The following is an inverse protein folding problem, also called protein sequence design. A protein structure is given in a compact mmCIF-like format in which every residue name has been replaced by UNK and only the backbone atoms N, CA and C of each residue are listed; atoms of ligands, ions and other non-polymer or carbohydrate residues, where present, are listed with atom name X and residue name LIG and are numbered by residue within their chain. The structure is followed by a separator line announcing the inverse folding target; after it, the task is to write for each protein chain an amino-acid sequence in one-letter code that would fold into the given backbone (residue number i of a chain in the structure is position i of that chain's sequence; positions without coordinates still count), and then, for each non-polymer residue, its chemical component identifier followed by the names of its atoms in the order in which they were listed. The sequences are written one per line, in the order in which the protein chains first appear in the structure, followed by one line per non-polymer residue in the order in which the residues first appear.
data_IF_789486007047
#
_entry.id   IF_789486007047
#
_cell.length_a   1.000
_cell.length_b   1.000
_cell.length_c   1.000
_cell.angle_alpha   90.00
_cell.angle_beta   90.00
_cell.angle_gamma   90.00
#
_symmetry.space_group_name_H-M   'P 1'
#
loop_
_entity.id
_entity.type
_entity.pdbx_description
1 polymer ?
#
# COMPACT_ATOMS: atom_id res chain seq x y z
N UNK A 1 -28.83 -55.46 -2.82
CA UNK A 1 -28.86 -56.93 -2.36
C UNK A 1 -27.05 -56.72 -2.43
N UNK A 2 -26.49 -57.43 -1.04
CA UNK A 2 -25.07 -57.84 -1.03
C UNK A 2 -24.76 -59.25 -1.81
N UNK A 3 -23.80 -60.12 -1.85
CA UNK A 3 -22.23 -59.47 -1.22
C UNK A 3 -21.38 -59.75 -2.53
N UNK A 4 -19.95 -59.47 -2.44
CA UNK A 4 -18.80 -59.66 -0.93
C UNK A 4 -17.73 -59.63 -2.07
N UNK A 5 -16.01 -60.43 -1.24
CA UNK A 5 -16.34 -60.06 0.27
C UNK A 5 -14.66 -60.03 0.34
N UNK A 6 -13.91 -59.93 1.13
CA UNK A 6 -12.56 -59.82 1.86
C UNK A 6 -11.87 -58.28 2.19
N UNK A 7 -11.13 -58.49 3.30
CA UNK A 7 -11.06 -58.78 4.57
C UNK A 7 -9.11 -58.56 4.70
N UNK A 8 -8.39 -58.15 5.27
CA UNK A 8 -8.57 -57.89 6.98
C UNK A 8 -7.70 -56.42 7.32
N UNK A 9 -7.81 -55.66 8.12
CA UNK A 9 -8.19 -55.54 9.56
C UNK A 9 -6.36 -55.74 10.24
N UNK A 10 -5.65 -55.14 10.42
CA UNK A 10 -6.27 -54.46 12.18
C UNK A 10 -5.92 -55.49 13.08
N UNK A 11 -5.08 -54.92 14.56
CA UNK A 11 -4.94 -53.99 14.99
C UNK A 11 -4.24 -54.45 16.70
N UNK A 12 -2.83 -53.74 16.95
CA UNK A 12 -2.71 -53.21 18.26
C UNK A 12 -2.50 -53.69 19.88
N UNK A 13 -1.98 -53.54 20.35
CA UNK A 13 -1.80 -53.49 21.87
C UNK A 13 -1.11 -54.86 22.97
N UNK A 14 -0.72 -54.93 23.62
CA UNK A 14 -0.03 -54.06 24.81
C UNK A 14 0.30 -54.99 26.51
N UNK A 15 1.12 -54.53 26.83
CA UNK A 15 1.57 -55.08 28.56
C UNK A 15 2.03 -56.17 28.89
N UNK A 16 2.61 -56.69 29.97
CA UNK A 16 3.44 -58.16 30.52
C UNK A 16 2.55 -59.04 31.26
N UNK A 17 2.80 -59.90 31.38
CA UNK A 17 2.95 -60.38 32.96
C UNK A 17 4.28 -61.51 32.81
N UNK A 18 4.43 -61.59 34.29
CA UNK A 18 5.92 -62.61 34.48
C UNK A 18 5.73 -64.13 34.97
N UNK A 19 6.74 -64.76 35.28
CA UNK A 19 7.29 -65.87 36.24
C UNK A 19 6.13 -67.39 35.38
N UNK A 20 7.02 -68.89 35.58
CA UNK A 20 7.91 -69.07 36.86
C UNK A 20 8.31 -70.20 36.37
N UNK A 21 9.27 -71.30 37.02
CA UNK A 21 9.84 -72.83 37.28
C UNK A 21 9.96 -73.89 36.45
N UNK A 22 10.90 -74.65 36.02
CA UNK A 22 10.57 -75.82 37.42
C UNK A 22 12.24 -76.56 37.20
N UNK A 23 12.36 -76.98 38.43
CA UNK A 23 13.95 -77.89 38.38
C UNK A 23 13.77 -79.24 38.69
N UNK A 24 13.94 -80.71 38.99
CA UNK A 24 15.40 -80.70 40.41
C UNK A 24 16.86 -81.46 39.66
N UNK A 25 17.47 -82.20 40.00
CA UNK A 25 17.37 -82.55 41.53
C UNK A 25 19.31 -83.53 41.70
N UNK A 26 19.40 -83.69 43.32
CA UNK A 26 20.22 -84.30 43.94
C UNK A 26 21.06 -85.53 43.38
N UNK A 27 22.30 -85.92 44.18
CA UNK A 27 22.66 -85.56 45.71
C UNK A 27 24.02 -85.98 45.27
N UNK A 28 25.02 -86.49 46.55
CA UNK A 28 25.00 -86.18 48.27
C UNK A 28 25.97 -85.47 48.68
N UNK A 29 26.34 -85.77 49.94
CA UNK A 29 27.29 -84.63 50.96
C UNK A 29 28.20 -84.96 51.47
N UNK A 30 28.55 -83.78 51.92
CA UNK A 30 29.46 -83.26 53.50
C UNK A 30 30.09 -81.76 53.64
N UNK A 31 29.58 -81.53 55.53
CA UNK A 31 30.20 -81.02 56.51
C UNK A 31 31.54 -79.40 55.99
N UNK A 32 30.69 -78.45 56.57
CA UNK A 32 30.90 -77.88 57.70
C UNK A 32 32.74 -77.25 57.31
N UNK A 33 33.08 -75.67 57.12
CA UNK A 33 33.26 -74.74 57.85
C UNK A 33 33.26 -72.83 57.56
N UNK A 34 32.86 -72.27 58.59
CA UNK A 34 32.75 -71.23 57.81
C UNK A 34 34.14 -70.21 57.95
N UNK A 35 34.04 -69.50 56.39
CA UNK A 35 35.08 -67.89 56.79
C UNK A 35 34.77 -66.86 56.05
N UNK A 36 34.64 -65.62 56.45
CA UNK A 36 34.05 -64.20 56.29
C UNK A 36 33.98 -63.64 54.72
N UNK A 37 32.77 -63.17 54.71
CA UNK A 37 32.76 -61.97 53.41
C UNK A 37 33.25 -61.24 53.15
N UNK A 38 34.01 -61.11 51.12
CA UNK A 38 34.73 -59.60 51.00
C UNK A 38 33.52 -58.90 50.29
N UNK A 39 33.36 -57.60 50.04
CA UNK A 39 31.91 -57.10 49.59
C UNK A 39 32.27 -56.32 48.23
N UNK A 40 32.14 -56.36 47.40
CA UNK A 40 31.46 -55.58 46.15
C UNK A 40 32.47 -54.79 45.30
N UNK A 41 32.51 -55.14 44.21
CA UNK A 41 32.38 -54.60 42.45
C UNK A 41 33.46 -52.75 42.85
N UNK A 42 33.79 -52.42 41.54
CA UNK A 42 33.28 -51.98 40.18
C UNK A 42 34.41 -51.88 39.03
N UNK A 43 33.77 -51.55 38.08
CA UNK A 43 34.74 -51.83 36.65
C UNK A 43 35.86 -50.55 36.57
N UNK A 44 36.58 -51.19 35.99
CA UNK A 44 37.61 -50.45 35.57
C UNK A 44 37.75 -49.73 34.09
N UNK A 45 37.50 -48.43 33.75
CA UNK A 45 37.69 -47.89 32.51
C UNK A 45 39.06 -47.85 32.62
N UNK A 46 39.69 -48.47 30.90
CA UNK A 46 41.16 -48.02 30.84
C UNK A 46 41.46 -46.94 30.73
N UNK A 47 42.16 -45.63 31.00
CA UNK A 47 42.62 -43.82 31.01
C UNK A 47 43.84 -44.51 29.64
N UNK A 48 43.59 -43.73 28.18
CA UNK A 48 44.98 -43.90 28.05
C UNK A 48 45.89 -43.07 28.82
N UNK A 49 47.51 -43.36 28.81
CA UNK A 49 48.66 -43.00 29.25
C UNK A 49 49.20 -41.75 27.89
N UNK A 50 47.84 -40.57 28.08
CA UNK A 50 48.35 -39.50 27.08
C UNK A 50 49.44 -38.75 28.00
N UNK A 51 50.81 -38.29 27.33
CA UNK A 51 51.77 -37.66 28.01
C UNK A 51 51.18 -36.31 28.09
N UNK A 52 51.40 -35.67 28.53
CA UNK A 52 50.82 -33.64 29.12
C UNK A 52 51.50 -32.91 28.63
N UNK A 53 52.60 -33.65 27.64
CA UNK A 53 53.25 -32.22 27.25
C UNK A 53 52.59 -32.43 25.63
N UNK A 54 51.76 -33.63 25.13
CA UNK A 54 51.39 -33.70 24.01
C UNK A 54 50.03 -32.97 24.15
N UNK A 55 49.14 -33.57 25.20
CA UNK A 55 47.61 -33.13 25.50
C UNK A 55 47.79 -31.37 25.64
N UNK A 56 48.79 -30.89 26.26
CA UNK A 56 48.96 -29.58 26.44
C UNK A 56 48.86 -29.14 24.57
N UNK A 57 50.08 -29.39 23.83
CA UNK A 57 50.41 -29.19 22.10
C UNK A 57 49.15 -28.97 21.57
N UNK A 58 48.54 -30.21 22.12
CA UNK A 58 46.99 -30.57 20.89
C UNK A 58 46.28 -28.80 21.17
N UNK A 59 45.90 -29.06 23.30
CA UNK A 59 45.09 -27.95 23.67
C UNK A 59 45.57 -26.32 22.62
N UNK A 60 46.83 -26.13 22.76
CA UNK A 60 47.48 -24.83 22.58
C UNK A 60 46.88 -25.00 20.84
N UNK A 61 47.39 -26.07 19.67
CA UNK A 61 46.52 -25.72 18.58
C UNK A 61 45.34 -25.72 18.32
N UNK A 62 44.45 -26.38 19.02
CA UNK A 62 43.13 -25.96 19.09
C UNK A 62 42.36 -24.64 19.64
N UNK A 63 43.08 -24.32 20.87
CA UNK A 63 43.01 -22.99 20.98
C UNK A 63 43.03 -21.67 19.89
N UNK A 64 44.43 -21.97 18.73
CA UNK A 64 44.41 -21.08 18.02
C UNK A 64 44.02 -21.44 16.86
N UNK A 65 43.76 -22.57 16.59
CA UNK A 65 42.62 -22.80 15.30
C UNK A 65 41.06 -22.14 15.62
N UNK A 66 40.54 -22.09 17.10
CA UNK A 66 39.37 -21.65 17.46
C UNK A 66 39.66 -19.83 17.31
N UNK A 67 40.66 -19.44 17.92
CA UNK A 67 41.12 -18.24 18.13
C UNK A 67 41.08 -17.49 16.27
N UNK A 68 41.62 -18.30 15.67
CA UNK A 68 41.49 -18.16 14.16
C UNK A 68 40.54 -18.39 13.57
N UNK A 69 39.69 -19.11 13.73
CA UNK A 69 38.50 -19.24 13.44
C UNK A 69 37.24 -18.10 13.68
N UNK A 70 37.09 -17.83 15.11
CA UNK A 70 36.52 -16.39 15.91
C UNK A 70 37.27 -15.11 14.99
N UNK A 71 38.60 -14.96 14.88
CA UNK A 71 38.63 -14.06 14.26
C UNK A 71 38.84 -13.61 12.70
N UNK A 72 38.44 -15.00 11.98
CA UNK A 72 37.77 -14.82 10.93
C UNK A 72 36.20 -14.87 10.44
N UNK A 73 35.53 -14.52 11.67
CA UNK A 73 34.41 -14.99 11.54
C UNK A 73 33.87 -13.18 12.44
N UNK A 74 34.90 -12.66 12.87
CA UNK A 74 34.46 -11.47 13.67
C UNK A 74 35.53 -10.22 12.40
N UNK A 75 36.13 -10.38 11.25
CA UNK A 75 36.37 -9.71 10.69
C UNK A 75 35.10 -9.69 9.55
N UNK A 76 34.63 -8.12 9.77
CA UNK A 76 33.06 -8.14 8.60
C UNK A 76 34.22 -7.88 6.94
N UNK A 77 33.37 -8.53 6.26
CA UNK A 77 33.77 -8.42 4.83
C UNK A 77 33.96 -6.53 3.93
N UNK A 78 34.19 -6.43 4.45
CA UNK A 78 34.66 -4.55 4.26
C UNK A 78 33.80 -4.55 2.75
N UNK A 79 34.16 -5.02 1.57
CA UNK A 79 33.80 -4.91 0.37
C UNK A 79 32.16 -4.51 0.29
N UNK A 80 31.61 -5.59 0.85
CA UNK A 80 29.91 -5.55 1.06
C UNK A 80 29.38 -4.08 1.50
N UNK A 81 29.90 -3.86 2.25
CA UNK A 81 29.27 -2.47 2.95
C UNK A 81 29.07 -1.25 1.91
N UNK A 82 30.39 -1.01 0.76
CA UNK A 82 30.31 -0.77 0.09
C UNK A 82 29.46 0.10 -0.99
N UNK A 83 28.56 -1.26 -1.78
CA UNK A 83 27.51 -1.38 -2.66
C UNK A 83 26.47 -1.08 -2.18
N UNK A 84 25.81 -1.28 -0.54
CA UNK A 84 24.70 -0.86 -0.49
C UNK A 84 24.05 0.66 0.60
N UNK A 85 25.53 1.12 0.77
CA UNK A 85 25.52 2.27 1.46
C UNK A 85 25.56 3.58 0.96
N UNK A 86 24.63 4.47 0.37
CA UNK A 86 24.94 5.79 -0.05
C UNK A 86 26.00 6.76 -0.25
N UNK A 87 26.79 6.89 -1.38
CA UNK A 87 27.99 7.44 -1.53
C UNK A 87 28.43 8.49 -0.21
N UNK A 88 29.52 8.57 0.41
CA UNK A 88 29.57 9.20 1.54
C UNK A 88 29.69 11.14 0.84
N UNK A 89 29.14 11.51 0.36
CA UNK A 89 29.21 13.55 -0.33
C UNK A 89 28.32 14.03 0.44
N UNK A 90 28.69 15.48 0.20
CA UNK A 90 27.64 16.07 0.38
C UNK A 90 26.87 16.23 -0.23
N UNK A 91 25.12 15.98 0.04
CA UNK A 91 24.35 16.02 -1.35
C UNK A 91 24.33 17.31 -1.97
N UNK A 92 23.98 16.97 -3.18
CA UNK A 92 23.41 18.24 -4.46
C UNK A 92 22.93 19.65 -3.62
N UNK A 93 21.95 18.61 -3.39
CA UNK A 93 20.76 19.85 -2.62
C UNK A 93 21.22 20.85 -1.43
N UNK A 94 22.32 20.43 -0.65
CA UNK A 94 22.98 21.23 0.28
C UNK A 94 24.46 21.66 0.05
N UNK A 95 24.67 21.82 -1.11
CA UNK A 95 25.81 22.63 -1.49
C UNK A 95 25.64 24.45 -1.38
N UNK A 96 27.25 24.22 -1.03
CA UNK A 96 27.01 26.23 -0.77
C UNK A 96 26.08 26.75 -2.10
N UNK A 97 26.66 26.80 -3.33
CA UNK A 97 26.08 27.46 -4.78
C UNK A 97 25.10 27.24 -4.41
N UNK A 98 24.19 25.97 -3.88
CA UNK A 98 22.56 25.65 -4.28
C UNK A 98 21.88 25.91 -2.77
N UNK A 99 22.56 26.16 -2.58
CA UNK A 99 21.71 26.89 -0.79
C UNK A 99 21.84 28.50 -0.39
N UNK A 100 23.34 28.78 -1.00
CA UNK A 100 22.94 30.82 -1.46
C UNK A 100 22.15 31.38 -1.97
N UNK A 101 21.82 30.07 -3.55
CA UNK A 101 20.79 30.42 -4.00
C UNK A 101 19.89 30.05 -3.84
N UNK A 102 18.22 30.69 -4.12
CA UNK A 102 17.34 30.06 -3.76
C UNK A 102 16.53 28.90 -4.49
N UNK A 103 17.30 27.90 -5.35
CA UNK A 103 17.30 27.55 -6.74
C UNK A 103 16.82 25.86 -6.57
N UNK A 104 16.66 25.39 -4.95
CA UNK A 104 16.18 24.12 -4.32
C UNK A 104 15.66 24.10 -3.21
N UNK A 105 15.48 24.98 -2.36
CA UNK A 105 14.67 25.43 -1.07
C UNK A 105 13.60 26.43 -1.31
N UNK A 106 12.68 27.03 0.05
CA UNK A 106 11.89 28.10 -0.22
C UNK A 106 11.32 28.03 -0.93
N UNK A 107 10.08 29.54 -1.81
CA UNK A 107 9.51 28.79 -3.00
C UNK A 107 9.17 28.63 -3.78
N UNK A 108 10.61 27.76 -4.56
CA UNK A 108 11.01 26.82 -5.26
C UNK A 108 10.77 25.71 -5.22
N UNK A 109 11.16 25.34 -3.92
CA UNK A 109 10.83 23.85 -3.69
C UNK A 109 9.47 23.71 -3.68
N UNK A 110 8.82 24.99 -2.69
CA UNK A 110 6.97 24.93 -2.44
C UNK A 110 6.41 25.31 -4.07
N UNK A 111 6.76 25.79 -4.83
CA UNK A 111 6.30 25.93 -5.59
C UNK A 111 5.94 24.28 -6.48
N UNK A 112 6.93 23.24 -6.32
CA UNK A 112 7.01 22.27 -6.61
C UNK A 112 6.28 20.94 -6.03
N UNK A 113 5.90 21.21 -4.86
CA UNK A 113 5.72 20.53 -4.09
C UNK A 113 4.58 20.03 -4.74
N UNK A 114 3.11 20.38 -4.77
CA UNK A 114 2.09 19.67 -5.60
C UNK A 114 2.45 19.25 -6.96
N UNK A 115 1.82 17.87 -7.73
CA UNK A 115 2.07 17.91 -8.78
C UNK A 115 1.36 16.32 -9.79
N UNK A 116 1.59 16.32 -10.85
CA UNK A 116 1.14 15.31 -11.61
C UNK A 116 2.06 13.88 -11.41
N UNK A 117 2.85 13.46 -10.00
CA UNK A 117 4.02 13.15 -10.16
C UNK A 117 2.95 11.40 -9.68
N UNK A 118 2.12 10.75 -10.50
CA UNK A 118 2.11 9.53 -10.61
C UNK A 118 1.67 8.87 -12.26
N UNK A 119 2.98 8.89 -12.53
CA UNK A 119 2.89 8.95 -14.24
C UNK A 119 2.44 7.47 -14.56
N UNK A 120 1.91 6.49 -13.82
CA UNK A 120 1.85 5.11 -13.99
C UNK A 120 -0.05 5.45 -13.96
N UNK A 121 -0.57 6.39 -13.25
CA UNK A 121 -1.84 6.35 -13.51
C UNK A 121 -2.25 7.10 -14.46
N UNK A 122 -3.94 7.19 -15.40
CA UNK A 122 -4.09 8.48 -16.63
C UNK A 122 -4.18 9.78 -15.48
N UNK A 123 -4.76 9.63 -14.65
CA UNK A 123 -4.32 11.17 -13.37
C UNK A 123 -3.66 10.56 -12.26
N UNK A 124 -3.43 11.29 -11.51
CA UNK A 124 -2.80 11.06 -10.50
C UNK A 124 -1.74 12.02 -10.10
N UNK A 125 -2.64 12.87 -8.79
CA UNK A 125 -1.31 13.46 -8.04
C UNK A 125 -1.39 13.25 -6.86
N UNK A 126 0.31 13.85 -6.35
CA UNK A 126 0.98 13.42 -5.43
C UNK A 126 1.75 14.84 -4.61
N UNK A 127 2.07 14.82 -3.62
CA UNK A 127 2.88 16.15 -3.46
C UNK A 127 3.83 15.57 -2.87
N UNK A 128 5.44 16.19 -2.82
CA UNK A 128 6.66 15.94 -2.59
C UNK A 128 7.42 15.89 -1.51
N UNK A 129 6.57 14.74 -1.01
CA UNK A 129 6.90 14.40 0.96
C UNK A 129 6.77 12.89 0.78
N UNK A 130 7.52 11.97 1.61
CA UNK A 130 7.60 11.20 1.56
C UNK A 130 6.26 9.91 2.24
N UNK A 131 5.51 10.60 2.70
CA UNK A 131 4.10 9.95 3.13
C UNK A 131 2.55 11.34 2.58
N UNK A 132 2.36 11.08 1.76
CA UNK A 132 1.59 12.52 1.02
C UNK A 132 -0.17 11.76 1.07
N UNK A 133 -0.48 12.89 1.10
CA UNK A 133 -2.37 12.72 0.44
C UNK A 133 -2.02 12.45 -1.10
N UNK A 134 -2.02 11.93 -1.75
CA UNK A 134 -2.41 11.39 -2.97
C UNK A 134 -4.23 10.95 -3.86
N UNK A 135 -4.11 11.98 -4.79
CA UNK A 135 -5.38 11.92 -5.60
C UNK A 135 -5.49 10.84 -6.43
N UNK A 136 -6.12 10.93 -7.60
CA UNK A 136 -6.62 10.31 -8.99
C UNK A 136 -7.98 10.03 -9.00
N UNK A 137 -8.05 9.37 -10.91
CA UNK A 137 -9.04 9.53 -11.32
C UNK A 137 -9.34 8.07 -11.85
N UNK A 138 -10.36 6.94 -11.55
CA UNK A 138 -10.75 6.11 -12.49
C UNK A 138 -12.22 6.27 -13.20
N UNK A 139 -12.23 5.62 -14.55
CA UNK A 139 -13.51 5.71 -14.80
C UNK A 139 -14.01 4.31 -15.43
N UNK A 140 -14.90 4.12 -16.18
CA UNK A 140 -15.88 2.71 -16.73
C UNK A 140 -15.58 3.24 -18.36
N UNK A 141 -14.53 2.31 -18.98
CA UNK A 141 -14.46 2.27 -20.25
C UNK A 141 -15.35 1.08 -20.97
N UNK A 142 -15.10 1.20 -21.96
CA UNK A 142 -15.78 -0.18 -22.48
C UNK A 142 -14.46 -0.87 -23.71
N UNK A 143 -14.02 -2.33 -23.26
CA UNK A 143 -13.24 -2.72 -24.37
C UNK A 143 -13.77 -4.36 -24.74
N UNK A 144 -13.95 -4.95 -25.72
CA UNK A 144 -14.34 -5.97 -26.06
C UNK A 144 -15.56 -6.23 -26.03
N UNK A 145 -16.72 -5.40 -26.03
CA UNK A 145 -18.09 -5.22 -25.29
C UNK A 145 -18.11 -5.42 -23.74
N UNK A 146 -17.21 -5.28 -23.13
CA UNK A 146 -17.41 -5.51 -21.61
C UNK A 146 -17.00 -3.93 -20.63
N UNK A 147 -17.27 -3.64 -19.74
CA UNK A 147 -17.36 -2.55 -19.11
C UNK A 147 -15.91 -2.77 -18.50
N UNK A 148 -14.76 -2.11 -18.19
CA UNK A 148 -13.62 -1.72 -18.03
C UNK A 148 -13.49 -1.34 -16.81
N UNK A 149 -11.99 -0.94 -15.59
CA UNK A 149 -12.32 0.01 -15.32
C UNK A 149 -10.86 0.39 -15.42
N UNK A 150 -10.94 1.65 -16.27
CA UNK A 150 -9.16 2.39 -16.16
C UNK A 150 -8.89 3.26 -15.50
N UNK A 151 -7.51 2.76 -14.84
CA UNK A 151 -6.85 3.49 -14.01
C UNK A 151 -5.16 3.97 -13.85
N UNK A 152 -4.56 2.74 -14.05
CA UNK A 152 -3.60 2.36 -14.18
C UNK A 152 -3.08 2.60 -15.96
N UNK A 153 -2.29 3.09 -16.50
CA UNK A 153 -1.45 3.59 -17.74
C UNK A 153 -1.42 2.04 -18.63
N UNK A 154 -2.12 1.02 -19.21
CA UNK A 154 -1.89 -0.26 -19.86
C UNK A 154 -1.76 0.25 -21.29
N UNK A 155 -0.71 -0.27 -22.14
CA UNK A 155 -1.28 -0.47 -23.71
C UNK A 155 -1.92 -1.50 -24.21
N UNK A 156 -2.42 -2.28 -23.19
CA UNK A 156 -3.78 -3.44 -23.76
C UNK A 156 -5.08 -2.62 -23.21
N UNK A 157 -5.24 -1.31 -22.95
CA UNK A 157 -6.07 -0.70 -22.34
C UNK A 157 -6.65 -0.42 -24.07
N UNK A 158 -6.32 0.16 -25.25
CA UNK A 158 -6.13 0.18 -26.45
C UNK A 158 -6.92 1.40 -26.75
N UNK A 159 -6.65 2.75 -25.52
CA UNK A 159 -7.38 3.68 -26.00
C UNK A 159 -6.61 4.41 -27.11
N UNK A 160 -7.43 5.17 -27.81
CA UNK A 160 -7.17 5.44 -29.24
C UNK A 160 -6.22 7.02 -29.61
N UNK A 161 -6.24 7.75 -28.15
CA UNK A 161 -5.58 8.72 -27.80
C UNK A 161 -5.25 9.00 -26.09
N UNK A 162 -4.25 9.07 -25.85
CA UNK A 162 -4.07 9.71 -24.60
C UNK A 162 -2.77 9.96 -24.27
N UNK A 163 -3.09 11.50 -23.41
CA UNK A 163 -1.55 12.32 -23.11
C UNK A 163 -2.02 14.09 -22.62
N UNK A 164 -1.17 14.43 -22.02
CA UNK A 164 -0.76 15.95 -21.89
C UNK A 164 -0.93 16.15 -23.86
N UNK A 165 -1.93 17.17 -24.17
CA UNK A 165 -1.56 18.09 -25.17
C UNK A 165 -0.72 19.42 -24.61
N UNK A 166 -1.12 20.09 -23.51
CA UNK A 166 -0.33 20.76 -22.95
C UNK A 166 -0.07 20.75 -21.41
N UNK A 167 1.59 20.72 -20.99
CA UNK A 167 1.66 21.27 -19.66
C UNK A 167 3.44 21.33 -19.09
N UNK A 168 3.36 22.36 -18.08
CA UNK A 168 4.20 23.22 -18.14
C UNK A 168 5.06 22.58 -17.36
N UNK A 169 5.15 21.62 -16.38
CA UNK A 169 5.60 21.23 -15.47
C UNK A 169 5.59 21.59 -13.83
N UNK A 170 4.57 22.62 -13.51
CA UNK A 170 4.81 23.57 -12.80
C UNK A 170 3.34 23.90 -12.10
N UNK A 171 2.51 24.77 -12.75
CA UNK A 171 1.28 24.81 -12.07
C UNK A 171 -0.09 24.47 -13.26
N UNK A 172 0.16 24.31 -14.63
CA UNK A 172 -0.98 23.93 -15.76
C UNK A 172 -0.94 22.76 -16.31
N UNK A 173 -1.52 22.36 -16.54
CA UNK A 173 -1.76 20.99 -17.94
C UNK A 173 -3.15 20.55 -17.96
N UNK A 174 -3.01 20.53 -19.52
CA UNK A 174 -4.40 20.12 -20.20
C UNK A 174 -4.05 18.83 -20.87
N UNK A 175 -4.82 17.52 -20.49
CA UNK A 175 -4.60 16.24 -20.91
C UNK A 175 -6.04 15.96 -21.60
N UNK A 176 -5.84 14.88 -22.99
CA UNK A 176 -7.05 14.55 -23.24
C UNK A 176 -6.97 12.63 -24.00
N UNK A 177 -7.90 12.40 -23.42
CA UNK A 177 -8.02 11.03 -23.30
C UNK A 177 -9.52 10.22 -24.21
N UNK A 178 -9.15 9.32 -25.36
CA UNK A 178 -10.60 8.88 -26.44
C UNK A 178 -10.58 7.61 -26.14
N UNK A 179 -11.31 7.17 -25.07
CA UNK A 179 -11.91 5.70 -24.84
C UNK A 179 -12.83 5.01 -25.37
N UNK A 180 -12.89 4.85 -26.61
CA UNK A 180 -14.30 3.70 -27.06
C UNK A 180 -15.33 4.51 -27.17
N UNK A 181 -15.91 5.45 -27.62
CA UNK A 181 -16.92 6.41 -27.57
C UNK A 181 -17.52 7.21 -26.43
N UNK A 182 -16.32 7.96 -25.64
CA UNK A 182 -16.17 8.90 -24.74
C UNK A 182 -14.77 9.60 -24.82
N UNK A 183 -15.08 10.46 -25.06
CA UNK A 183 -14.13 11.79 -24.90
C UNK A 183 -13.44 12.39 -23.60
N UNK A 184 -12.81 12.24 -22.45
CA UNK A 184 -12.20 12.90 -21.41
C UNK A 184 -11.18 14.01 -21.03
N UNK A 185 -11.61 15.16 -21.35
CA UNK A 185 -10.46 15.93 -21.12
C UNK A 185 -10.17 16.25 -19.73
N UNK A 186 -8.52 16.63 -19.26
CA UNK A 186 -8.13 16.47 -17.96
C UNK A 186 -7.85 17.57 -17.41
N UNK A 187 -7.40 18.48 -16.94
CA UNK A 187 -6.80 20.06 -16.85
C UNK A 187 -6.71 20.03 -15.17
N UNK A 188 -5.70 20.65 -14.92
CA UNK A 188 -4.70 20.47 -14.11
C UNK A 188 -4.71 22.13 -13.95
N UNK A 189 -4.86 22.46 -12.21
CA UNK A 189 -4.05 24.01 -12.09
C UNK A 189 -4.14 23.83 -10.84
N UNK A 190 -3.50 24.78 -10.37
CA UNK A 190 -2.56 25.10 -9.30
C UNK A 190 -2.37 26.65 -8.83
N UNK A 191 -2.62 27.14 -7.46
CA UNK A 191 -2.88 28.21 -7.24
C UNK A 191 -2.19 28.41 -5.91
N UNK A 192 -1.27 29.56 -5.60
CA UNK A 192 -1.10 29.91 -3.99
C UNK A 192 -1.20 31.45 -3.39
N UNK A 193 -2.63 31.84 -3.12
CA UNK A 193 -3.08 32.58 -2.67
C UNK A 193 -3.07 32.66 -1.41
N UNK A 194 -3.03 34.09 -0.51
CA UNK A 194 -2.73 34.48 1.06
C UNK A 194 -4.12 33.62 1.52
N UNK A 195 -3.52 33.68 2.56
CA UNK A 195 -4.08 32.20 3.26
C UNK A 195 -3.97 30.46 2.98
N UNK A 196 -3.37 30.33 1.88
CA UNK A 196 -2.94 28.84 1.68
C UNK A 196 -1.85 28.19 2.12
N UNK A 197 -2.04 27.08 2.64
CA UNK A 197 -0.73 26.12 3.28
C UNK A 197 0.07 25.76 2.57
N UNK A 198 1.00 25.01 2.76
CA UNK A 198 2.21 25.00 1.97
C UNK A 198 2.11 24.16 0.54
N UNK A 199 2.60 24.78 -0.43
CA UNK A 199 2.28 24.12 -1.50
C UNK A 199 1.39 24.79 -2.45
N UNK A 200 0.47 25.69 -1.94
CA UNK A 200 -0.77 26.30 -2.14
C UNK A 200 -1.81 24.83 -2.52
N UNK A 201 -2.74 25.45 -3.28
CA UNK A 201 -3.95 24.81 -3.59
C UNK A 201 -4.04 24.45 -5.26
N UNK A 202 -4.75 23.48 -5.48
CA UNK A 202 -5.19 22.44 -6.61
C UNK A 202 -6.23 22.47 -7.34
N UNK A 203 -6.65 21.68 -8.37
CA UNK A 203 -8.11 21.77 -8.99
C UNK A 203 -7.71 21.07 -9.97
N UNK A 204 -8.73 20.19 -10.07
CA UNK A 204 -8.62 19.36 -11.64
C UNK A 204 -10.24 19.19 -12.24
N UNK A 205 -10.05 20.36 -13.28
CA UNK A 205 -11.21 20.04 -14.69
C UNK A 205 -11.60 18.71 -15.11
N UNK A 206 -12.69 18.25 -15.26
CA UNK A 206 -13.22 16.65 -15.90
C UNK A 206 -14.48 17.39 -16.72
N UNK A 207 -13.78 17.35 -17.81
CA UNK A 207 -14.91 17.13 -18.87
C UNK A 207 -15.09 15.98 -19.53
N UNK A 208 -16.24 15.66 -19.87
CA UNK A 208 -16.51 13.83 -20.74
C UNK A 208 -17.25 14.27 -21.39
N UNK A 209 -17.63 14.44 -22.92
CA UNK A 209 -17.88 13.99 -24.18
C UNK A 209 -18.30 13.28 -24.71
N UNK A 210 -19.50 12.37 -25.52
CA UNK A 210 -19.58 11.75 -26.12
C UNK A 210 -18.74 11.73 -27.76
N UNK A 211 -17.70 10.76 -28.15
CA UNK A 211 -17.30 10.52 -29.38
C UNK A 211 -18.12 10.44 -30.79
N UNK A 212 -17.99 11.27 -31.22
CA UNK A 212 -18.84 11.52 -32.19
C UNK A 212 -19.17 10.48 -33.50
N UNK A 213 -18.00 9.65 -33.53
CA UNK A 213 -17.44 9.19 -34.67
C UNK A 213 -17.85 7.21 -33.91
N UNK A 214 -18.39 7.18 -32.41
CA UNK A 214 -18.39 5.86 -32.55
C UNK A 214 -20.51 5.62 -32.10
N UNK A 215 -20.86 4.64 -32.70
CA UNK A 215 -21.52 4.14 -32.56
C UNK A 215 -22.34 3.43 -31.20
N UNK A 216 -20.64 3.70 -29.79
CA UNK A 216 -21.42 3.51 -28.44
C UNK A 216 -21.99 4.73 -27.98
N UNK A 217 -23.62 4.10 -27.22
CA UNK A 217 -24.69 4.39 -26.75
C UNK A 217 -24.37 5.33 -25.08
N UNK A 218 -23.43 5.56 -24.82
CA UNK A 218 -22.85 6.16 -23.49
C UNK A 218 -23.42 7.00 -23.44
N UNK A 219 -24.46 7.55 -22.42
CA UNK A 219 -25.69 8.92 -22.09
C UNK A 219 -24.83 9.35 -20.81
N UNK A 220 -24.09 8.48 -19.69
CA UNK A 220 -23.93 8.86 -18.88
C UNK A 220 -22.41 8.78 -18.06
N UNK A 221 -21.80 9.61 -18.02
CA UNK A 221 -19.99 9.39 -17.29
C UNK A 221 -19.65 8.39 -16.24
N UNK A 222 -19.11 8.27 -15.82
CA UNK A 222 -19.13 7.30 -14.53
C UNK A 222 -18.00 7.59 -14.03
N UNK A 223 -17.38 8.38 -13.44
CA UNK A 223 -16.48 8.80 -12.61
C UNK A 223 -15.79 8.13 -11.21
N UNK A 224 -14.91 8.33 -11.10
CA UNK A 224 -13.83 7.95 -9.43
C UNK A 224 -13.50 8.45 -9.30
N UNK A 225 -13.19 9.72 -8.57
CA UNK A 225 -12.28 10.43 -8.20
C UNK A 225 -11.88 9.99 -6.66
N UNK A 226 -10.73 9.68 -6.51
CA UNK A 226 -10.64 9.21 -4.94
C UNK A 226 -9.02 10.27 -4.33
N UNK A 227 -9.04 10.47 -2.88
CA UNK A 227 -8.20 10.86 -2.11
C UNK A 227 -7.36 10.08 -1.11
N UNK A 228 -6.34 9.93 -0.73
CA UNK A 228 -5.82 8.84 0.17
C UNK A 228 -4.88 9.59 0.61
N UNK A 229 -4.93 9.21 2.34
CA UNK A 229 -3.49 9.65 3.12
C UNK A 229 -2.90 8.46 3.07
N UNK A 230 -1.58 8.45 2.78
CA UNK A 230 -0.57 7.48 2.96
C UNK A 230 0.11 7.68 4.12
N UNK A 231 -0.22 8.20 5.14
CA UNK A 231 0.28 8.70 6.25
C UNK A 231 -0.71 7.36 7.26
N UNK A 232 -1.93 7.34 6.79
CA UNK A 232 -2.60 6.30 7.64
C UNK A 232 -3.83 7.34 8.14
N UNK A 233 -3.93 8.67 8.24
CA UNK A 233 -4.42 9.28 9.77
C UNK A 233 -5.83 9.51 9.02
N UNK A 234 -7.14 9.48 9.46
CA UNK A 234 -8.33 9.95 8.94
C UNK A 234 -8.55 10.70 8.35
N UNK A 235 -9.49 10.54 7.57
CA UNK A 235 -10.76 11.27 6.30
C UNK A 235 -11.51 11.82 6.86
N UNK A 236 -12.32 12.77 6.80
CA UNK A 236 -13.70 13.19 7.13
C UNK A 236 -14.56 12.88 6.06
N UNK A 237 -15.33 12.51 5.61
CA UNK A 237 -16.77 12.45 4.78
C UNK A 237 -17.34 13.41 5.31
N UNK A 238 -17.62 14.69 3.93
CA UNK A 238 -18.82 15.53 4.15
C UNK A 238 -20.74 14.91 4.90
N UNK A 239 -21.51 15.22 5.64
CA UNK A 239 -22.56 14.57 6.12
C UNK A 239 -23.88 14.86 4.78
N UNK A 240 -23.54 15.62 4.19
CA UNK A 240 -25.03 15.81 3.13
C UNK A 240 -24.29 16.17 1.49
N UNK A 241 -23.66 15.08 1.35
CA UNK A 241 -23.24 15.02 -0.05
C UNK A 241 -24.26 15.71 -1.27
N UNK A 242 -24.98 16.67 -1.26
CA UNK A 242 -25.96 17.52 -2.75
C UNK A 242 -25.32 17.98 -3.95
N UNK A 243 -25.63 17.65 -4.59
CA UNK A 243 -24.82 18.31 -6.12
C UNK A 243 -25.48 19.30 -6.06
N UNK A 244 -24.85 20.81 -5.74
CA UNK A 244 -25.18 22.24 -5.42
C UNK A 244 -23.89 22.74 -6.33
N UNK A 245 -23.86 24.30 -6.26
CA UNK A 245 -22.51 24.80 -6.20
C UNK A 245 -21.81 24.18 -5.01
N UNK A 246 -20.43 24.28 -5.36
CA UNK A 246 -19.88 24.02 -4.40
C UNK A 246 -20.02 23.40 -3.35
N UNK A 247 -20.25 21.93 -3.46
CA UNK A 247 -20.25 20.69 -2.56
C UNK A 247 -19.09 20.45 -2.04
N UNK A 248 -18.56 20.33 -0.31
CA UNK A 248 -17.44 20.02 0.42
C UNK A 248 -17.81 18.47 0.35
N UNK A 249 -16.74 17.44 -0.62
CA UNK A 249 -16.98 16.00 -0.27
C UNK A 249 -15.98 15.57 0.93
N UNK A 250 -15.05 16.12 1.47
CA UNK A 250 -14.42 15.29 2.69
C UNK A 250 -13.27 16.72 3.06
N UNK A 251 -13.09 16.34 4.35
CA UNK A 251 -11.97 17.09 4.70
C UNK A 251 -11.18 16.51 5.63
N UNK A 252 -9.46 17.34 6.14
CA UNK A 252 -9.04 16.35 7.12
C UNK A 252 -7.65 17.62 7.49
N UNK A 253 -6.60 17.22 7.68
CA UNK A 253 -5.47 17.19 8.22
C UNK A 253 -4.14 16.60 7.65
N UNK A 254 -3.23 17.09 7.25
CA UNK A 254 -2.03 16.74 6.74
C UNK A 254 -0.93 17.35 7.59
N UNK A 255 0.63 16.81 7.93
CA UNK A 255 1.55 18.01 8.42
C UNK A 255 1.98 19.14 8.03
N UNK A 256 2.56 18.70 6.09
CA UNK A 256 3.03 19.69 5.48
C UNK A 256 1.55 20.84 5.01
N UNK A 257 0.63 20.74 5.17
CA UNK A 257 -0.37 21.71 4.43
C UNK A 257 -1.42 22.12 5.17
N UNK A 258 -1.41 21.53 6.52
CA UNK A 258 -2.26 21.63 7.71
C UNK A 258 -3.97 21.20 7.20
N UNK A 259 -5.01 21.40 8.05
CA UNK A 259 -6.44 21.36 7.59
C UNK A 259 -6.31 21.79 6.30
N UNK A 260 -7.30 20.77 5.99
CA UNK A 260 -7.67 20.89 4.38
C UNK A 260 -9.09 20.76 4.01
N UNK A 261 -9.64 20.65 2.67
CA UNK A 261 -11.03 20.71 2.07
C UNK A 261 -10.95 20.03 0.75
N UNK A 262 -11.78 19.09 0.68
CA UNK A 262 -11.81 18.99 -1.06
C UNK A 262 -13.23 19.23 -1.42
N UNK A 263 -13.68 19.54 -2.41
CA UNK A 263 -14.61 20.35 -3.02
C UNK A 263 -15.10 19.86 -4.38
N UNK A 264 -16.18 19.80 -4.76
CA UNK A 264 -17.00 18.98 -5.95
C UNK A 264 -17.94 20.66 -6.60
N UNK A 265 -17.52 20.90 -8.14
CA UNK A 265 -18.37 22.14 -8.45
C UNK A 265 -18.99 21.86 -9.80
N UNK A 266 -19.61 22.12 -10.35
CA UNK A 266 -20.71 21.15 -11.06
C UNK A 266 -22.08 22.24 -11.30
N UNK A 267 -21.86 22.51 -12.99
CA UNK A 267 -23.29 23.51 -13.45
C UNK A 267 -24.15 22.67 -13.60
N UNK A 268 -23.88 21.02 -13.64
CA UNK A 268 -24.45 20.06 -14.49
C UNK A 268 -25.10 19.23 -13.07
N UNK A 269 -26.42 18.71 -13.06
CA UNK A 269 -26.61 17.89 -12.20
C UNK A 269 -26.11 16.22 -12.18
N UNK A 270 -25.54 16.01 -10.48
CA UNK A 270 -24.29 15.12 -10.79
C UNK A 270 -25.53 14.11 -9.44
N UNK A 271 -24.81 12.75 -9.53
CA UNK A 271 -25.31 11.67 -9.26
C UNK A 271 -24.35 11.18 -8.36
N UNK A 272 -23.98 11.36 -6.60
CA UNK A 272 -22.77 11.32 -6.20
C UNK A 272 -22.61 10.16 -4.96
N UNK A 273 -21.83 9.14 -4.91
CA UNK A 273 -21.61 8.24 -4.26
C UNK A 273 -20.46 8.10 -3.55
N UNK A 274 -20.80 7.40 -2.49
CA UNK A 274 -18.78 7.33 -1.82
C UNK A 274 -18.73 6.07 -0.67
N UNK A 275 -17.31 5.73 -0.76
CA UNK A 275 -16.71 5.08 0.06
C UNK A 275 -15.70 5.14 1.25
N UNK A 276 -15.71 5.33 2.04
CA UNK A 276 -14.66 5.57 3.14
C UNK A 276 -14.22 4.16 3.15
N UNK A 277 -12.72 4.04 2.83
CA UNK A 277 -12.39 2.51 3.41
C UNK A 277 -10.88 2.70 3.89
N UNK A 278 -9.90 1.65 4.95
CA UNK A 278 -8.85 1.46 5.68
C UNK A 278 -8.22 0.81 4.55
N UNK A 279 -6.79 1.27 4.51
CA UNK A 279 -5.69 0.27 3.85
C UNK A 279 -4.39 1.00 4.01
N UNK A 280 -3.70 -0.33 4.60
CA UNK A 280 -1.82 0.57 4.34
C UNK A 280 -1.41 0.13 3.12
N UNK A 281 -2.27 -0.28 1.91
CA UNK A 281 -1.87 -0.49 0.75
C UNK A 281 -1.95 0.34 -0.24
N UNK A 282 -1.54 1.26 -1.16
CA UNK A 282 -1.48 2.30 -2.29
C UNK A 282 -1.70 1.77 -3.41
N UNK A 283 -0.99 0.39 -3.57
CA UNK A 283 -1.08 -0.08 -5.15
C UNK A 283 -2.27 -0.67 -5.33
N UNK A 284 -3.12 -0.71 -4.89
CA UNK A 284 -4.36 -2.05 -5.23
C UNK A 284 -5.73 -1.31 -5.23
N UNK A 285 -5.17 0.34 -5.39
CA UNK A 285 -6.76 0.86 -5.91
C UNK A 285 -7.61 0.70 -6.00
N UNK A 286 -7.67 -0.07 -7.19
CA UNK A 286 -8.38 -0.54 -8.54
C UNK A 286 -9.13 -1.65 -7.99
N UNK A 287 -8.41 -2.54 -7.27
CA UNK A 287 -8.83 -3.79 -6.56
C UNK A 287 -9.65 -3.94 -5.61
N UNK A 288 -9.03 -2.89 -4.76
CA UNK A 288 -10.40 -2.48 -3.29
C UNK A 288 -11.69 -1.62 -4.03
N UNK A 289 -11.24 -0.71 -4.89
CA UNK A 289 -12.91 -0.09 -5.83
C UNK A 289 -13.38 -1.28 -6.16
N UNK A 290 -13.26 -2.28 -7.33
CA UNK A 290 -13.96 -3.11 -7.59
C UNK A 290 -14.42 -4.12 -7.13
N UNK A 291 -14.00 -4.22 -5.78
CA UNK A 291 -14.23 -5.25 -4.51
C UNK A 291 -15.44 -4.63 -3.47
N UNK A 292 -15.62 -3.03 -4.15
CA UNK A 292 -16.38 -2.45 -3.01
C UNK A 292 -17.84 -2.50 -3.72
N UNK A 293 -17.34 -2.15 -5.22
CA UNK A 293 -18.81 -1.90 -6.02
C UNK A 293 -19.12 -3.39 -6.21
N UNK A 294 -18.72 -4.79 -6.75
CA UNK A 294 -18.89 -5.71 -6.31
C UNK A 294 -19.25 -6.34 -5.62
N UNK A 295 -19.14 -6.36 -4.59
CA UNK A 295 -19.86 -6.21 -3.31
C UNK A 295 -21.19 -5.57 -3.32
N UNK A 296 -21.40 -4.24 -3.56
CA UNK A 296 -22.89 -3.79 -3.07
C UNK A 296 -23.85 -3.60 -4.43
N UNK A 297 -23.17 -3.95 -5.77
CA UNK A 297 -24.32 -4.19 -6.92
C UNK A 297 -24.86 -6.17 -6.85
N UNK A 298 -23.75 -6.47 -5.81
CA UNK A 298 -24.40 -7.95 -5.54
C UNK A 298 -26.11 -7.74 -4.18
N UNK A 299 -25.68 -6.61 -3.82
CA UNK A 299 -26.94 -6.60 -2.50
C UNK A 299 -28.06 -5.83 -3.00
N UNK A 300 -27.75 -4.47 -3.97
CA UNK A 300 -28.34 -3.81 -4.33
C UNK A 300 -28.99 -3.82 -5.87
N UNK A 301 -27.96 -4.45 -6.79
CA UNK A 301 -28.21 -4.79 -8.33
C UNK A 301 -27.87 -3.50 -8.89
N UNK A 302 -26.94 -2.79 -8.31
CA UNK A 302 -27.01 -1.74 -8.72
C UNK A 302 -25.09 -1.11 -8.79
N UNK A 303 -24.75 -1.25 -9.88
CA UNK A 303 -22.89 -0.35 -9.94
C UNK A 303 -22.78 1.11 -9.25
N UNK A 304 -23.42 0.87 -8.18
CA UNK A 304 -23.06 2.26 -7.11
C UNK A 304 -21.77 2.04 -5.82
N UNK A 305 -21.19 3.13 -5.14
CA UNK A 305 -21.00 2.97 -4.05
C UNK A 305 -21.78 2.62 -2.87
N UNK A 306 -21.31 2.40 -1.93
CA UNK A 306 -22.53 2.13 -0.98
C UNK A 306 -22.79 3.33 0.27
N UNK A 307 -22.52 4.43 -0.05
CA UNK A 307 -22.48 5.94 0.68
C UNK A 307 -22.32 5.08 2.68
N UNK A 308 -21.00 4.68 2.60
CA UNK A 308 -20.70 3.82 3.85
C UNK A 308 -19.34 4.25 3.88
N UNK A 309 -18.65 4.45 5.47
CA UNK A 309 -17.70 4.39 5.71
C UNK A 309 -17.02 3.42 6.74
N UNK A 310 -15.58 2.94 6.73
CA UNK A 310 -15.20 2.15 7.45
C UNK A 310 -14.96 3.14 8.87
N UNK A 311 -14.30 2.71 9.87
CA UNK A 311 -14.24 3.09 10.79
C UNK A 311 -12.42 4.15 10.78
N UNK A 312 -12.46 5.24 10.61
CA UNK A 312 -11.32 6.24 10.88
C UNK A 312 -10.72 5.79 9.39
N UNK A 313 -10.90 6.05 7.63
CA UNK A 313 -11.19 5.65 6.36
C UNK A 313 -9.59 6.65 5.86
N UNK A 314 -8.37 5.73 5.69
CA UNK A 314 -7.63 6.79 4.99
C UNK A 314 -7.56 6.92 3.19
N UNK A 315 -8.23 6.05 2.95
CA UNK A 315 -9.25 6.63 1.02
C UNK A 315 -10.40 6.87 1.68
N UNK A 316 -10.79 8.25 0.90
CA UNK A 316 -11.81 8.33 0.20
C UNK A 316 -12.20 7.80 -1.22
N UNK A 317 -13.06 7.50 -1.88
CA UNK A 317 -13.42 7.31 -3.43
C UNK A 317 -15.06 8.09 -3.40
N UNK A 318 -15.07 9.01 -4.11
CA UNK A 318 -16.28 9.47 -4.91
C UNK A 318 -16.66 8.97 -6.02
N UNK A 319 -17.86 8.19 -6.41
CA UNK A 319 -18.58 7.89 -7.79
C UNK A 319 -19.23 8.98 -8.12
N UNK A 320 -18.75 9.83 -9.35
CA UNK A 320 -19.23 10.88 -9.77
C UNK A 320 -19.76 10.71 -10.70
N UNK A 321 -21.45 10.94 -11.28
CA UNK A 321 -21.86 10.17 -12.27
C UNK A 321 -23.03 11.24 -12.76
N UNK A 322 -22.93 11.72 -14.07
CA UNK A 322 -23.80 12.84 -14.76
C UNK A 322 -23.93 12.78 -16.35
N UNK A 323 -24.74 13.05 -16.92
CA UNK A 323 -25.27 13.19 -18.34
C UNK A 323 -24.07 13.55 -19.15
N UNK A 324 -24.12 12.64 -20.62
CA UNK A 324 -23.00 13.24 -21.57
C UNK A 324 -23.79 14.56 -21.80
N UNK A 325 -22.84 15.48 -22.74
CA UNK A 325 -21.80 15.84 -21.85
C UNK A 325 -21.66 16.82 -20.94
N UNK A 326 -20.81 16.67 -20.01
CA UNK A 326 -20.58 16.77 -18.40
C UNK A 326 -19.26 17.52 -17.72
N UNK A 327 -19.09 18.19 -17.13
CA UNK A 327 -18.30 18.89 -16.94
C UNK A 327 -18.18 19.30 -15.03
N UNK A 328 -17.31 19.17 -14.41
CA UNK A 328 -16.92 18.95 -13.10
C UNK A 328 -15.68 19.53 -12.19
N UNK A 329 -15.81 19.89 -11.71
CA UNK A 329 -14.03 20.62 -11.30
C UNK A 329 -14.18 19.97 -9.86
N UNK A 330 -13.00 19.38 -9.19
CA UNK A 330 -12.14 18.95 -8.13
C UNK A 330 -11.67 20.13 -7.61
N UNK A 331 -11.89 20.68 -6.74
CA UNK A 331 -10.82 21.35 -6.11
C UNK A 331 -10.51 21.23 -4.71
N UNK A 332 -9.10 21.23 -4.49
CA UNK A 332 -8.67 20.51 -2.95
C UNK A 332 -8.12 22.03 -2.54
N UNK A 333 -8.42 22.64 -1.22
CA UNK A 333 -7.93 23.95 -0.52
C UNK A 333 -7.08 23.99 1.11
N UNK A 334 -6.23 24.20 1.13
CA UNK A 334 -5.05 24.25 2.27
C UNK A 334 -5.93 25.46 3.32
N UNK A 335 -5.34 24.86 4.49
CA UNK A 335 -4.90 25.85 5.62
C UNK A 335 -6.96 26.31 5.71
N UNK A 336 -7.28 25.62 5.44
CA UNK A 336 -8.96 26.08 5.69
C UNK A 336 -9.17 26.05 7.21
N UNK A 337 -8.89 26.39 8.46
CA UNK A 337 -9.43 26.50 9.40
C UNK A 337 -9.07 28.37 9.66
N UNK A 338 -9.08 29.13 8.50
CA UNK A 338 -8.95 30.43 8.81
C UNK A 338 -10.14 31.02 8.10
N UNK A 339 -11.25 30.57 8.37
CA UNK A 339 -12.67 31.37 7.63
C UNK A 339 -13.22 31.00 6.75
N UNK A 340 -14.16 30.77 6.63
CA UNK A 340 -15.29 29.35 5.45
C UNK A 340 -15.20 30.15 4.51
N UNK A 341 -15.71 31.93 4.76
CA UNK A 341 -15.76 33.11 3.07
C UNK A 341 -14.58 32.65 2.23
N UNK A 342 -13.36 32.56 3.10
CA UNK A 342 -11.80 32.92 1.92
C UNK A 342 -11.55 31.38 1.49
N UNK A 343 -12.25 30.07 1.83
CA UNK A 343 -12.15 29.29 1.48
C UNK A 343 -13.07 29.00 -0.18
N UNK A 344 -14.29 29.66 0.12
CA UNK A 344 -15.14 29.94 -0.96
C UNK A 344 -14.71 30.62 -2.02
N UNK A 345 -13.96 31.87 -1.44
CA UNK A 345 -13.47 32.73 -2.71
C UNK A 345 -12.42 31.89 -3.41
N UNK A 346 -11.53 31.37 -2.33
CA UNK A 346 -10.10 29.99 -3.45
C UNK A 346 -10.95 28.90 -4.11
N UNK A 347 -12.09 28.48 -3.72
CA UNK A 347 -12.38 27.50 -4.84
C UNK A 347 -13.14 28.07 -6.09
N UNK A 348 -13.74 29.17 -5.49
CA UNK A 348 -14.38 30.41 -7.00
C UNK A 348 -13.65 30.15 -7.92
N UNK A 349 -12.01 30.84 -6.95
CA UNK A 349 -11.00 31.37 -8.22
C UNK A 349 -10.40 29.93 -9.03
N UNK A 350 -10.12 29.05 -8.37
CA UNK A 350 -9.68 27.22 -8.86
C UNK A 350 -10.78 27.14 -9.87
N UNK A 351 -12.16 27.34 -10.11
CA UNK A 351 -13.15 26.60 -10.77
C UNK A 351 -13.79 27.74 -11.91
N UNK A 352 -13.11 28.98 -11.72
CA UNK A 352 -13.77 29.89 -12.76
C UNK A 352 -15.28 30.44 -12.18
N UNK A 353 -15.96 29.56 -11.03
CA UNK A 353 -17.37 29.81 -10.91
C UNK A 353 -17.05 32.11 -10.11
N UNK A 354 -16.95 33.31 -11.08
CA UNK A 354 -17.53 33.84 -10.62
C UNK A 354 -18.58 34.45 -10.69
N UNK A 355 -19.27 34.79 -9.46
CA UNK A 355 -20.75 35.17 -9.42
C UNK A 355 -20.38 36.44 -10.13
N UNK A 356 -21.41 36.87 -10.82
CA UNK A 356 -21.83 38.23 -12.46
C UNK A 356 -22.83 39.03 -10.89
#
# INVERSE_FOLDING_TARGET
MTPGDRNRRHARSKTDPSSSESAPSNAPPRNRRPRPRRPGDRFAIRVFDANIKTLLGFGLLAFLVAASLIYYYEMPGEDVLSVVTPLAAPKMMDLPQASTNSEFQGEHRESLYWGTYRPQVYLGIRARTPRSLIAGLMWIGIKDGQYVMRHVCQHSDDLSKYGWTDHNGRDYGRQVLVDHGQVLTTSFLKSKSDGSGYGGDWAVRLEVQKEELDSANFKTANLFFYLANEEGASISIAEELVSRDNTVLASGSHQDVGAWELHLTSTDNLDIHYAGLKTPHMHNLTELLLGTLGVNARKTGQLQLPDASENSPNIVIFQISGNLPVKMDVAFVSATGLKNSRVIERVNSLTGLYSN
#
